data_IF_059478485745
#
_entry.id   IF_059478485745
#
_cell.length_a   1.000
_cell.length_b   1.000
_cell.length_c   1.000
_cell.angle_alpha   90.00
_cell.angle_beta   90.00
_cell.angle_gamma   90.00
#
_symmetry.space_group_name_H-M   'P 1'
#
loop_
_entity.id
_entity.type
_entity.pdbx_description
1 polymer ?
#
# COMPACT_ATOMS: atom_id res chain seq x y z
N UNK A 1 -15.46 39.62 37.26
CA UNK A 1 -15.36 40.01 35.42
C UNK A 1 -16.55 39.03 35.13
N UNK A 2 -17.38 39.69 34.76
CA UNK A 2 -18.76 39.09 34.40
C UNK A 2 -18.71 38.69 33.15
N UNK A 3 -18.75 37.61 32.24
CA UNK A 3 -19.04 37.19 30.98
C UNK A 3 -20.29 37.61 30.25
N UNK A 4 -20.27 38.08 29.27
CA UNK A 4 -21.87 38.84 28.62
C UNK A 4 -22.01 37.81 28.30
N UNK A 5 -23.48 37.58 27.91
CA UNK A 5 -24.01 36.47 27.60
C UNK A 5 -23.79 36.16 26.26
N UNK A 6 -23.28 37.34 25.22
CA UNK A 6 -23.36 37.02 24.08
C UNK A 6 -21.96 36.73 23.74
N UNK A 7 -20.69 36.17 24.95
CA UNK A 7 -19.51 35.55 24.14
C UNK A 7 -20.07 33.73 24.38
N UNK A 8 -20.44 33.42 25.60
CA UNK A 8 -21.04 32.10 25.55
C UNK A 8 -21.72 31.34 24.23
N UNK A 9 -22.45 32.41 23.95
CA UNK A 9 -23.17 32.18 22.68
C UNK A 9 -22.20 32.08 21.24
N UNK A 10 -21.55 33.26 21.19
CA UNK A 10 -20.50 33.21 20.08
C UNK A 10 -19.70 32.20 20.03
N UNK A 11 -19.08 31.49 20.91
CA UNK A 11 -18.24 30.66 21.01
C UNK A 11 -18.93 29.43 20.53
N UNK A 12 -19.41 29.20 21.30
CA UNK A 12 -20.87 27.62 20.79
C UNK A 12 -20.96 27.70 18.79
N UNK A 13 -21.17 29.13 18.76
CA UNK A 13 -21.77 29.46 17.43
C UNK A 13 -20.60 28.64 16.50
N UNK A 14 -19.15 29.26 17.07
CA UNK A 14 -18.17 28.71 16.32
C UNK A 14 -17.69 26.86 16.51
N UNK A 15 -18.07 26.77 17.11
CA UNK A 15 -17.70 25.15 17.72
C UNK A 15 -18.93 24.09 17.45
N UNK A 16 -20.05 24.46 17.40
CA UNK A 16 -21.25 23.70 17.06
C UNK A 16 -21.47 23.36 15.62
N UNK A 17 -21.22 23.89 14.96
CA UNK A 17 -20.89 23.51 12.95
C UNK A 17 -20.14 22.43 13.10
N UNK A 18 -19.34 22.32 13.18
CA UNK A 18 -17.97 20.99 13.16
C UNK A 18 -18.60 20.07 13.72
N UNK A 19 -18.80 20.04 14.98
CA UNK A 19 -19.76 19.02 15.62
C UNK A 19 -20.85 18.65 15.01
N UNK A 20 -21.96 19.24 13.94
CA UNK A 20 -23.15 18.86 13.57
C UNK A 20 -22.94 18.29 11.92
N UNK A 21 -21.47 18.79 11.49
CA UNK A 21 -21.24 18.41 10.10
C UNK A 21 -20.45 16.68 10.50
N UNK A 22 -19.92 16.59 11.09
CA UNK A 22 -19.30 15.26 11.70
C UNK A 22 -20.58 14.02 12.27
N UNK A 23 -21.28 14.55 13.12
CA UNK A 23 -22.31 13.54 13.49
C UNK A 23 -23.28 13.26 12.47
N UNK A 24 -23.48 14.66 11.44
CA UNK A 24 -24.01 13.92 10.16
C UNK A 24 -23.74 13.35 9.38
N UNK A 25 -22.48 13.45 9.10
CA UNK A 25 -21.60 12.88 8.13
C UNK A 25 -21.59 10.98 8.71
N UNK A 26 -21.64 10.87 9.99
CA UNK A 26 -21.71 9.56 10.45
C UNK A 26 -22.71 9.01 10.03
N UNK A 27 -24.07 9.87 10.34
CA UNK A 27 -25.11 9.21 10.84
C UNK A 27 -25.59 8.94 9.04
N UNK A 28 -25.27 9.74 8.38
CA UNK A 28 -25.33 9.22 7.04
C UNK A 28 -24.83 8.53 6.38
N UNK A 29 -23.12 8.03 6.69
CA UNK A 29 -22.34 7.23 5.97
C UNK A 29 -22.57 5.78 6.61
N UNK A 30 -23.72 5.48 7.45
CA UNK A 30 -23.86 4.43 8.32
C UNK A 30 -22.53 3.62 9.04
N UNK A 31 -21.80 4.62 9.68
CA UNK A 31 -20.19 3.76 9.90
C UNK A 31 -20.56 3.35 11.34
N UNK A 32 -20.77 1.90 11.33
CA UNK A 32 -21.13 1.06 12.79
C UNK A 32 -20.06 1.41 13.46
N UNK A 33 -18.80 1.47 13.01
CA UNK A 33 -17.81 0.68 13.83
C UNK A 33 -17.75 2.31 15.14
N UNK A 34 -17.05 1.57 16.22
CA UNK A 34 -16.65 2.46 17.30
C UNK A 34 -15.31 3.58 17.15
N UNK A 35 -15.74 4.75 16.62
CA UNK A 35 -14.78 5.92 16.40
C UNK A 35 -14.79 6.33 17.99
N UNK A 36 -13.20 6.39 18.16
CA UNK A 36 -12.55 6.84 19.61
C UNK A 36 -13.08 8.20 19.85
N UNK A 37 -13.74 8.65 20.72
CA UNK A 37 -14.59 9.86 21.04
C UNK A 37 -13.33 10.97 21.17
N UNK A 38 -12.06 10.89 21.40
CA UNK A 38 -11.08 11.80 21.51
C UNK A 38 -10.92 11.83 19.66
N UNK A 39 -11.07 11.07 18.76
CA UNK A 39 -10.78 11.44 17.43
C UNK A 39 -11.85 12.10 16.74
N UNK A 40 -13.13 11.97 17.15
CA UNK A 40 -14.85 12.36 16.98
C UNK A 40 -14.58 13.83 17.32
N UNK A 41 -13.73 14.51 18.53
CA UNK A 41 -13.72 15.52 18.95
C UNK A 41 -12.87 16.72 18.10
N UNK A 42 -11.17 15.79 17.87
CA UNK A 42 -10.53 16.59 16.81
C UNK A 42 -11.27 16.37 15.43
N UNK A 43 -11.69 15.82 14.85
CA UNK A 43 -12.44 16.08 13.62
C UNK A 43 -13.25 17.71 13.70
N UNK A 44 -14.20 17.10 14.62
CA UNK A 44 -15.38 18.46 15.10
C UNK A 44 -14.77 19.39 15.23
N UNK A 45 -13.60 19.89 15.43
CA UNK A 45 -12.77 20.72 15.90
C UNK A 45 -12.43 21.66 14.70
N UNK A 46 -11.43 20.51 14.21
CA UNK A 46 -11.18 21.01 12.62
C UNK A 46 -12.10 21.28 11.73
N UNK A 47 -13.29 20.48 11.74
CA UNK A 47 -13.99 20.85 11.00
C UNK A 47 -14.95 22.13 11.13
N UNK A 48 -15.00 22.52 12.19
CA UNK A 48 -15.45 23.72 13.15
C UNK A 48 -14.83 24.94 12.23
N UNK A 49 -13.34 25.00 12.75
CA UNK A 49 -12.31 25.90 11.99
C UNK A 49 -12.33 25.86 10.50
N UNK A 50 -12.51 24.75 9.96
CA UNK A 50 -12.88 24.94 8.22
C UNK A 50 -14.03 25.43 8.04
N UNK A 51 -15.24 24.76 7.97
CA UNK A 51 -16.99 26.03 8.48
C UNK A 51 -16.00 27.45 8.67
N UNK A 52 -15.73 27.77 9.57
CA UNK A 52 -15.51 29.22 9.86
C UNK A 52 -14.33 29.91 9.08
N UNK A 53 -13.70 29.45 8.59
CA UNK A 53 -12.82 29.81 7.69
C UNK A 53 -13.73 29.84 6.03
N UNK A 54 -13.85 29.30 5.66
CA UNK A 54 -15.12 29.19 4.57
C UNK A 54 -16.22 29.72 4.55
N UNK A 55 -16.85 30.31 6.30
CA UNK A 55 -17.73 31.35 6.19
C UNK A 55 -17.14 32.91 5.90
N UNK A 56 -16.05 33.08 7.01
CA UNK A 56 -15.24 34.20 6.99
C UNK A 56 -14.78 34.59 5.23
N UNK A 57 -14.73 33.69 4.48
CA UNK A 57 -13.40 33.47 3.31
C UNK A 57 -14.77 33.95 2.41
N UNK A 58 -15.85 33.37 2.29
CA UNK A 58 -16.82 33.96 1.39
C UNK A 58 -17.79 35.38 1.53
N UNK A 59 -17.70 35.34 3.45
CA UNK A 59 -18.10 36.68 3.80
C UNK A 59 -17.58 37.89 3.30
N UNK A 60 -15.92 37.75 3.52
CA UNK A 60 -15.20 38.71 3.21
C UNK A 60 -15.08 39.06 1.63
N UNK A 61 -15.07 37.79 0.60
CA UNK A 61 -15.63 37.99 -0.65
C UNK A 61 -16.35 39.14 -1.38
N UNK A 62 -18.09 38.74 -0.82
CA UNK A 62 -19.41 39.16 -0.84
C UNK A 62 -19.66 40.63 -0.38
N UNK A 63 -19.16 40.91 1.04
CA UNK A 63 -19.95 41.94 1.54
C UNK A 63 -18.40 42.73 2.19
N UNK A 64 -17.83 42.81 3.30
CA UNK A 64 -16.50 43.76 3.71
C UNK A 64 -15.52 42.84 4.21
N UNK A 65 -14.17 43.26 4.30
CA UNK A 65 -13.07 42.91 4.98
C UNK A 65 -13.36 42.65 6.30
N UNK A 66 -12.79 41.76 7.15
CA UNK A 66 -13.38 41.13 8.72
C UNK A 66 -11.66 41.78 9.12
N UNK A 67 -11.35 42.86 9.93
CA UNK A 67 -10.24 43.19 10.19
C UNK A 67 -9.83 42.95 11.45
N UNK A 68 -10.58 42.60 12.55
CA UNK A 68 -10.79 41.97 13.40
C UNK A 68 -12.00 41.09 14.53
N UNK A 69 -11.50 40.42 15.49
CA UNK A 69 -12.20 39.50 15.94
C UNK A 69 -13.65 40.11 16.30
N UNK A 70 -13.54 41.62 17.04
CA UNK A 70 -14.63 42.07 17.83
C UNK A 70 -15.72 42.82 16.06
N UNK A 71 -14.96 42.51 15.13
CA UNK A 71 -15.78 43.15 14.22
C UNK A 71 -16.73 41.81 13.56
N UNK A 72 -16.00 40.44 13.68
CA UNK A 72 -16.14 39.30 13.42
C UNK A 72 -17.80 39.22 14.32
N UNK A 73 -17.40 39.47 15.37
CA UNK A 73 -19.01 39.55 16.53
C UNK A 73 -19.66 40.21 16.68
N UNK A 74 -19.31 41.61 16.29
CA UNK A 74 -20.80 42.26 15.46
C UNK A 74 -21.54 41.85 14.43
N UNK A 75 -20.92 41.29 13.47
CA UNK A 75 -21.56 40.97 12.16
C UNK A 75 -22.21 39.92 12.41
N UNK A 76 -22.20 39.09 13.72
CA UNK A 76 -23.34 37.85 14.10
C UNK A 76 -24.24 38.43 15.23
N UNK A 77 -24.43 39.37 15.95
CA UNK A 77 -24.96 39.86 16.91
C UNK A 77 -25.30 41.11 16.93
N UNK A 78 -24.96 42.30 16.26
CA UNK A 78 -25.40 43.65 16.18
C UNK A 78 -26.46 44.03 14.75
N UNK A 79 -26.96 44.89 15.29
CA UNK A 79 -27.65 45.14 16.15
C UNK A 79 -28.78 44.37 16.61
N UNK A 80 -28.95 43.18 16.16
CA UNK A 80 -29.45 42.07 17.03
C UNK A 80 -29.04 40.82 16.25
N UNK A 81 -29.42 39.78 17.24
CA UNK A 81 -29.14 38.37 16.66
C UNK A 81 -29.49 37.91 14.56
N UNK A 82 -28.62 37.87 14.10
CA UNK A 82 -28.42 37.95 12.77
C UNK A 82 -28.97 36.36 12.40
N UNK A 83 -29.91 35.63 12.49
CA UNK A 83 -30.57 34.37 12.06
C UNK A 83 -29.94 34.30 10.84
N UNK A 84 -29.77 34.97 9.78
CA UNK A 84 -29.83 34.72 8.45
C UNK A 84 -28.32 34.11 8.25
N UNK A 85 -27.33 34.63 8.86
CA UNK A 85 -25.73 34.14 8.63
C UNK A 85 -25.81 33.09 9.61
N UNK A 86 -26.33 32.92 10.91
CA UNK A 86 -26.23 31.43 11.50
C UNK A 86 -27.07 30.42 10.94
N UNK A 87 -28.30 30.78 9.69
CA UNK A 87 -28.50 29.59 9.24
C UNK A 87 -27.87 29.34 7.83
N UNK A 88 -26.80 30.49 7.51
CA UNK A 88 -26.11 30.14 6.39
C UNK A 88 -25.13 29.07 6.85
N UNK A 89 -24.31 29.58 8.60
CA UNK A 89 -23.12 28.37 9.25
C UNK A 89 -23.61 27.66 9.08
N UNK A 90 -24.96 27.19 9.34
CA UNK A 90 -25.70 25.47 9.84
C UNK A 90 -25.65 24.80 8.30
N UNK A 91 -26.33 25.54 7.63
CA UNK A 91 -26.88 24.97 6.14
C UNK A 91 -25.13 24.97 5.31
N UNK A 92 -23.95 25.27 5.63
CA UNK A 92 -22.60 24.89 5.20
C UNK A 92 -22.08 23.88 6.24
N UNK A 93 -22.24 23.70 7.51
CA UNK A 93 -22.15 22.84 8.35
C UNK A 93 -22.99 21.28 7.43
N UNK A 94 -24.21 21.25 7.09
CA UNK A 94 -25.01 20.02 6.91
C UNK A 94 -24.08 19.91 5.46
N UNK A 95 -24.02 20.80 4.57
CA UNK A 95 -23.08 20.79 3.22
C UNK A 95 -22.09 19.79 3.07
N UNK A 96 -20.84 20.31 4.02
CA UNK A 96 -20.04 20.06 4.71
C UNK A 96 -20.11 18.38 4.83
N UNK A 97 -20.74 18.23 5.88
CA UNK A 97 -21.65 16.79 6.70
C UNK A 97 -21.77 15.71 5.41
N UNK A 98 -22.59 16.49 4.33
CA UNK A 98 -22.94 15.25 3.33
C UNK A 98 -21.31 15.14 2.87
N UNK A 99 -20.99 15.91 2.18
CA UNK A 99 -19.55 15.94 1.67
C UNK A 99 -18.46 14.84 2.15
N UNK A 100 -18.74 15.05 3.39
CA UNK A 100 -17.80 14.10 4.18
C UNK A 100 -18.40 12.87 4.05
N UNK A 101 -20.03 12.78 4.28
CA UNK A 101 -20.66 10.81 4.48
C UNK A 101 -20.22 10.53 2.78
N UNK A 102 -20.73 11.27 1.75
CA UNK A 102 -20.36 10.93 0.50
C UNK A 102 -19.01 10.77 0.35
N UNK A 103 -17.68 10.47 0.58
CA UNK A 103 -16.18 10.95 0.84
C UNK A 103 -16.30 9.87 1.40
N UNK A 104 -16.87 9.49 2.42
CA UNK A 104 -16.67 8.29 3.41
C UNK A 104 -17.05 7.27 2.22
N UNK A 105 -18.73 7.14 1.81
CA UNK A 105 -18.92 6.13 0.91
C UNK A 105 -18.54 5.57 0.33
N UNK A 106 -17.56 6.45 -0.64
CA UNK A 106 -16.92 6.73 -1.99
C UNK A 106 -15.39 5.84 -1.68
N UNK A 107 -15.08 5.53 -0.38
CA UNK A 107 -13.73 5.21 0.37
C UNK A 107 -12.37 6.03 -0.38
N UNK A 108 -12.77 7.24 0.07
CA UNK A 108 -11.94 8.06 -0.73
C UNK A 108 -10.66 8.18 0.22
N UNK A 109 -10.59 7.63 1.38
CA UNK A 109 -9.75 7.71 2.87
C UNK A 109 -9.02 6.41 1.86
N UNK A 110 -9.32 5.07 1.25
CA UNK A 110 -8.59 4.27 1.17
C UNK A 110 -8.13 4.42 -0.61
N UNK A 111 -8.53 5.56 -1.85
CA UNK A 111 -8.09 5.93 -2.59
C UNK A 111 -7.00 6.77 -2.00
N UNK A 112 -6.72 7.58 -1.13
CA UNK A 112 -5.55 8.56 -0.83
C UNK A 112 -4.69 7.36 -0.51
N UNK A 113 -5.06 6.37 0.15
CA UNK A 113 -4.13 5.47 0.74
C UNK A 113 -3.51 4.60 -0.72
N UNK A 114 -4.53 4.13 -1.04
CA UNK A 114 -3.56 3.60 -2.37
C UNK A 114 -2.81 4.59 -2.99
N UNK A 115 -3.15 6.05 -3.71
CA UNK A 115 -2.47 6.89 -4.06
C UNK A 115 -0.96 7.23 -3.28
N UNK A 116 -1.19 7.39 -2.30
CA UNK A 116 0.27 7.09 -1.42
C UNK A 116 0.93 6.27 -1.59
N UNK A 117 0.61 5.41 -1.30
CA UNK A 117 0.97 3.86 -1.51
C UNK A 117 1.35 3.40 -3.10
N UNK A 118 0.98 3.83 -3.89
CA UNK A 118 1.68 4.08 -5.15
C UNK A 118 2.71 5.29 -5.73
N UNK A 119 2.34 5.94 -5.15
CA UNK A 119 3.76 7.22 -4.93
C UNK A 119 5.04 6.70 -3.84
N UNK A 120 4.69 6.09 -2.67
CA UNK A 120 5.60 5.71 -1.52
C UNK A 120 6.84 4.43 -2.74
N UNK A 121 5.36 3.48 -3.49
CA UNK A 121 5.96 2.37 -4.22
C UNK A 121 6.47 2.64 -4.77
N UNK A 122 6.54 3.86 -5.90
CA UNK A 122 7.42 4.40 -6.95
C UNK A 122 8.82 5.13 -6.49
N UNK A 123 8.95 5.11 -5.33
CA UNK A 123 10.08 5.84 -4.33
C UNK A 123 11.22 5.03 -4.08
N UNK A 124 10.19 3.88 -3.36
CA UNK A 124 11.12 2.72 -2.94
C UNK A 124 11.31 1.40 -3.34
N UNK A 125 11.56 1.44 -4.61
CA UNK A 125 11.70 0.26 -5.30
C UNK A 125 12.45 0.61 -6.86
N UNK A 126 14.18 1.00 -6.40
CA UNK A 126 15.13 1.20 -7.40
C UNK A 126 15.44 -0.15 -7.64
N UNK A 127 15.39 -1.32 -6.93
CA UNK A 127 15.53 -2.57 -7.23
C UNK A 127 13.96 -3.56 -7.31
N UNK A 128 13.78 -4.17 -8.27
CA UNK A 128 12.65 -5.19 -8.26
C UNK A 128 13.02 -5.80 -7.02
N UNK A 129 11.30 -6.66 -6.24
CA UNK A 129 11.15 -6.70 -4.94
C UNK A 129 12.19 -8.44 -4.60
N UNK A 130 12.33 -8.79 -6.32
CA UNK A 130 12.86 -10.53 -6.19
C UNK A 130 14.59 -10.15 -6.51
N UNK A 131 15.26 -8.76 -6.74
CA UNK A 131 16.34 -8.57 -7.33
C UNK A 131 17.43 -8.93 -5.85
N UNK A 132 16.47 -8.69 -4.46
CA UNK A 132 17.61 -8.67 -3.56
C UNK A 132 17.13 -10.56 -3.14
N UNK A 133 16.18 -10.92 -3.30
CA UNK A 133 15.78 -12.73 -3.03
C UNK A 133 16.45 -13.66 -3.58
N UNK A 134 16.74 -13.24 -5.38
CA UNK A 134 16.98 -13.99 -5.87
C UNK A 134 18.50 -13.83 -6.10
N UNK A 135 19.20 -12.84 -5.84
CA UNK A 135 20.64 -12.90 -5.83
C UNK A 135 21.37 -13.91 -5.46
N UNK A 136 20.69 -14.51 -4.08
CA UNK A 136 21.21 -15.72 -3.24
C UNK A 136 20.80 -16.82 -3.70
N UNK A 137 19.45 -17.06 -3.77
CA UNK A 137 18.82 -18.26 -4.08
C UNK A 137 19.50 -18.97 -5.27
N UNK A 138 19.60 -20.24 -4.78
CA UNK A 138 19.89 -21.21 -5.15
C UNK A 138 18.86 -22.30 -5.70
N UNK A 139 17.31 -22.34 -5.11
CA UNK A 139 16.74 -23.11 -5.77
C UNK A 139 15.44 -22.16 -5.51
N UNK A 140 14.13 -22.41 -6.11
CA UNK A 140 13.42 -21.57 -6.21
C UNK A 140 12.07 -22.53 -6.70
N UNK A 141 10.80 -22.22 -5.84
CA UNK A 141 9.71 -22.67 -6.55
C UNK A 141 8.96 -21.96 -6.97
N UNK A 142 8.09 -21.68 -7.98
CA UNK A 142 7.42 -20.78 -9.21
C UNK A 142 6.10 -21.29 -9.04
N UNK A 143 5.21 -20.71 -8.37
CA UNK A 143 3.86 -20.84 -8.71
C UNK A 143 3.26 -19.64 -10.44
N UNK A 144 2.55 -20.89 -10.98
CA UNK A 144 1.88 -19.84 -12.13
C UNK A 144 0.83 -19.61 -12.14
N UNK A 145 0.17 -18.69 -13.38
CA UNK A 145 -0.86 -18.15 -13.17
C UNK A 145 -2.08 -19.23 -13.48
N UNK A 146 -1.72 -19.89 -14.42
CA UNK A 146 -2.46 -21.31 -14.75
C UNK A 146 -2.51 -22.57 -13.31
N UNK A 147 -2.40 -21.69 -12.16
CA UNK A 147 -2.24 -22.31 -10.98
C UNK A 147 -0.60 -23.60 -10.49
N UNK A 148 0.02 -23.93 -11.47
CA UNK A 148 0.52 -24.93 -11.83
C UNK A 148 2.14 -24.46 -11.11
N UNK A 149 2.41 -25.36 -10.24
CA UNK A 149 3.83 -24.88 -9.17
C UNK A 149 5.11 -26.09 -9.86
N UNK A 150 6.17 -25.00 -10.38
CA UNK A 150 7.39 -25.74 -10.60
C UNK A 150 8.20 -25.60 -9.27
N UNK A 151 9.31 -26.17 -9.43
CA UNK A 151 10.72 -25.86 -8.55
C UNK A 151 11.95 -25.95 -9.67
N UNK A 152 12.91 -25.53 -9.31
CA UNK A 152 14.34 -25.53 -10.07
C UNK A 152 15.34 -24.77 -9.58
N UNK A 153 16.33 -24.56 -10.01
CA UNK A 153 17.99 -23.97 -9.57
C UNK A 153 17.78 -22.73 -10.33
N UNK A 154 17.62 -21.62 -9.55
CA UNK A 154 18.19 -20.18 -10.57
C UNK A 154 19.19 -20.08 -11.64
N UNK A 155 19.08 -20.15 -12.80
CA UNK A 155 20.24 -19.64 -13.34
C UNK A 155 20.76 -18.55 -14.08
N UNK A 156 18.90 -17.52 -14.14
CA UNK A 156 19.10 -16.07 -14.30
C UNK A 156 17.64 -15.53 -14.62
N UNK A 157 17.91 -14.02 -14.29
CA UNK A 157 16.57 -13.42 -13.23
C UNK A 157 17.60 -12.14 -14.19
N UNK A 158 15.95 -10.93 -14.62
CA UNK A 158 16.02 -10.04 -15.46
C UNK A 158 16.06 -8.49 -14.41
N UNK A 159 16.80 -8.26 -14.79
CA UNK A 159 17.28 -6.86 -13.38
C UNK A 159 16.23 -5.59 -14.14
N UNK A 160 16.50 -4.69 -13.20
CA UNK A 160 15.64 -3.14 -13.04
C UNK A 160 15.43 -2.88 -14.50
N UNK A 161 14.10 -2.65 -15.42
CA UNK A 161 13.92 -2.19 -16.01
C UNK A 161 14.02 -3.02 -17.52
N UNK A 162 13.74 -3.84 -17.40
CA UNK A 162 13.37 -4.97 -18.31
C UNK A 162 12.50 -5.91 -18.34
N UNK A 163 11.64 -6.00 -18.94
CA UNK A 163 10.03 -7.09 -19.04
C UNK A 163 10.96 -8.17 -17.71
N UNK A 164 9.81 -8.54 -17.00
CA UNK A 164 10.25 -9.20 -15.63
C UNK A 164 10.53 -10.91 -15.98
N UNK A 165 11.54 -11.70 -16.11
CA UNK A 165 11.59 -12.71 -16.07
C UNK A 165 12.83 -13.69 -15.60
N UNK A 166 12.76 -15.08 -15.09
CA UNK A 166 12.89 -16.12 -14.44
C UNK A 166 13.35 -16.79 -15.67
N UNK A 167 15.03 -17.74 -15.17
CA UNK A 167 14.79 -18.81 -15.67
C UNK A 167 15.74 -19.92 -14.40
N UNK A 168 15.24 -21.41 -15.20
CA UNK A 168 15.43 -22.35 -13.78
C UNK A 168 15.74 -23.25 -14.86
N UNK A 169 16.79 -23.92 -14.13
CA UNK A 169 17.52 -25.82 -14.52
C UNK A 169 16.85 -26.36 -13.81
N UNK A 170 16.87 -27.19 -14.44
CA UNK A 170 16.46 -28.78 -14.22
C UNK A 170 14.57 -28.52 -13.66
N UNK A 171 13.80 -27.91 -14.33
CA UNK A 171 12.36 -27.46 -14.22
C UNK A 171 12.04 -29.17 -13.60
N UNK A 172 11.00 -28.73 -12.19
CA UNK A 172 10.10 -30.04 -11.89
C UNK A 172 9.02 -29.07 -11.59
N UNK A 173 7.62 -30.38 -12.55
CA UNK A 173 6.32 -29.57 -11.94
C UNK A 173 5.88 -30.50 -10.97
N UNK A 174 4.59 -29.82 -9.86
CA UNK A 174 3.69 -30.39 -8.78
C UNK A 174 3.07 -31.54 -9.29
N UNK A 175 3.69 -32.59 -9.27
CA UNK A 175 1.88 -33.34 -9.82
C UNK A 175 1.20 -33.03 -8.97
N UNK A 176 -0.52 -32.98 -8.88
CA UNK A 176 -1.06 -33.06 -7.46
C UNK A 176 -1.76 -34.30 -7.19
N UNK A 177 -1.49 -35.37 -8.08
CA UNK A 177 -2.35 -36.66 -8.46
C UNK A 177 -1.38 -37.60 -7.70
N UNK A 178 -0.19 -37.42 -7.77
CA UNK A 178 1.09 -38.24 -7.24
C UNK A 178 1.93 -37.30 -6.07
N UNK A 179 1.31 -36.12 -5.79
CA UNK A 179 2.06 -35.73 -4.34
C UNK A 179 3.33 -35.49 -4.36
N UNK A 180 3.45 -35.23 -6.28
CA UNK A 180 5.36 -35.36 -6.05
C UNK A 180 5.66 -34.00 -6.96
N UNK A 181 6.86 -34.15 -7.22
CA UNK A 181 7.50 -33.15 -8.41
C UNK A 181 8.21 -34.57 -9.63
N UNK A 182 7.68 -34.06 -10.72
CA UNK A 182 7.74 -34.60 -11.88
C UNK A 182 8.78 -33.92 -12.80
N UNK A 183 10.13 -34.41 -13.18
CA UNK A 183 10.63 -33.56 -14.40
C UNK A 183 10.06 -32.80 -15.96
N UNK A 184 9.88 -31.98 -15.82
CA UNK A 184 9.46 -31.17 -17.11
C UNK A 184 10.42 -31.40 -18.24
N UNK A 185 10.45 -31.81 -19.19
CA UNK A 185 10.96 -32.11 -20.38
C UNK A 185 11.55 -30.44 -20.81
N UNK A 186 13.49 -31.09 -20.85
CA UNK A 186 14.11 -29.25 -21.38
C UNK A 186 15.21 -29.34 -19.88
N UNK A 187 16.58 -29.12 -20.11
CA UNK A 187 17.27 -28.65 -19.54
C UNK A 187 17.16 -27.18 -18.59
N UNK A 188 16.17 -26.28 -19.22
CA UNK A 188 15.76 -25.12 -18.27
C UNK A 188 14.52 -24.66 -18.90
N UNK A 189 13.22 -24.08 -18.10
CA UNK A 189 12.41 -23.45 -17.97
C UNK A 189 12.31 -21.77 -17.88
N UNK A 190 11.87 -20.81 -19.12
CA UNK A 190 11.61 -19.83 -18.87
C UNK A 190 10.61 -18.76 -18.67
N UNK A 191 9.95 -18.94 -17.49
CA UNK A 191 8.86 -17.74 -17.04
C UNK A 191 9.40 -16.15 -16.97
N UNK A 192 7.88 -15.38 -17.50
CA UNK A 192 7.70 -14.38 -17.87
C UNK A 192 6.54 -13.78 -16.83
N UNK A 193 6.71 -12.53 -16.48
CA UNK A 193 6.11 -11.47 -15.57
C UNK A 193 4.52 -12.16 -15.58
N UNK A 194 3.75 -12.55 -16.59
CA UNK A 194 2.28 -12.50 -16.77
C UNK A 194 1.90 -13.79 -16.32
N UNK A 195 2.84 -14.73 -16.53
CA UNK A 195 2.57 -15.74 -16.25
C UNK A 195 3.38 -16.59 -14.56
N UNK A 196 3.87 -15.11 -13.73
CA UNK A 196 4.08 -15.86 -12.29
C UNK A 196 3.55 -14.87 -11.34
N UNK A 197 2.95 -15.71 -10.95
CA UNK A 197 2.00 -15.13 -9.42
C UNK A 197 2.52 -15.21 -7.93
N UNK A 198 3.40 -16.40 -8.20
CA UNK A 198 4.45 -16.35 -6.72
C UNK A 198 5.41 -16.89 -7.21
N UNK A 199 6.57 -16.55 -6.32
CA UNK A 199 8.41 -16.65 -5.94
C UNK A 199 8.18 -17.34 -4.41
N UNK A 200 8.80 -18.42 -4.57
CA UNK A 200 9.38 -19.07 -3.12
C UNK A 200 10.42 -19.01 -3.33
N UNK A 201 11.52 -18.44 -2.68
CA UNK A 201 13.09 -19.26 -2.28
C UNK A 201 13.31 -20.31 -1.30
N UNK A 202 13.39 -21.73 -1.62
CA UNK A 202 13.71 -22.40 -1.01
C UNK A 202 14.66 -22.74 -0.25
N UNK A 203 16.09 -22.48 -0.84
CA UNK A 203 17.59 -22.49 -0.68
C UNK A 203 17.96 -21.37 -1.31
N UNK A 204 18.67 -20.58 -0.04
CA UNK A 204 19.51 -19.46 -0.18
C UNK A 204 20.73 -20.14 -0.04
N UNK A 205 21.89 -19.56 -1.18
CA UNK A 205 23.46 -19.87 -0.80
C UNK A 205 23.92 -19.37 0.30
N UNK A 206 23.99 -20.57 1.50
CA UNK A 206 24.99 -20.06 2.37
C UNK A 206 26.64 -19.68 2.09
N UNK A 207 26.72 -18.77 1.65
CA UNK A 207 28.28 -18.04 1.39
C UNK A 207 29.46 -19.14 1.69
N UNK A 208 29.53 -20.37 1.23
CA UNK A 208 30.66 -20.90 0.88
C UNK A 208 32.30 -20.38 0.20
N UNK A 209 33.23 -19.65 0.62
CA UNK A 209 34.04 -18.48 -0.21
C UNK A 209 34.21 -19.39 -1.22
N UNK A 210 34.49 -18.58 -2.29
CA UNK A 210 34.81 -18.66 -3.80
C UNK A 210 35.81 -20.13 -4.00
N UNK A 211 36.60 -20.17 -2.98
CA UNK A 211 37.81 -21.17 -2.69
C UNK A 211 37.35 -22.92 -2.62
N UNK A 212 36.41 -23.13 -2.20
CA UNK A 212 35.29 -24.38 -1.59
C UNK A 212 34.39 -24.77 -3.10
N UNK A 213 33.39 -23.60 -3.51
CA UNK A 213 33.08 -23.86 -4.66
C UNK A 213 34.15 -24.11 -5.63
N UNK A 214 35.10 -23.60 -6.08
CA UNK A 214 36.07 -24.07 -7.35
C UNK A 214 36.77 -25.62 -6.84
N UNK A 215 37.40 -25.96 -5.62
CA UNK A 215 37.26 -27.37 -5.51
C UNK A 215 36.21 -28.38 -5.72
N UNK A 216 34.58 -27.95 -5.16
CA UNK A 216 33.50 -29.19 -5.18
C UNK A 216 33.43 -29.17 -6.97
N UNK A 217 33.62 -28.08 -7.75
CA UNK A 217 33.56 -28.59 -9.36
C UNK A 217 35.22 -29.20 -10.04
N UNK A 218 35.74 -28.74 -9.65
CA UNK A 218 37.22 -29.91 -9.44
C UNK A 218 36.89 -31.11 -9.39
N UNK A 219 36.75 -31.14 -8.30
CA UNK A 219 36.18 -32.86 -7.62
C UNK A 219 35.13 -33.51 -7.97
N UNK A 220 33.83 -32.79 -8.84
CA UNK A 220 33.10 -32.82 -9.75
C UNK A 220 33.69 -33.68 -11.09
N UNK A 221 34.75 -32.49 -11.52
CA UNK A 221 34.99 -32.91 -13.11
C UNK A 221 36.44 -33.97 -12.78
N UNK A 222 37.29 -34.54 -11.69
CA UNK A 222 38.00 -35.59 -11.44
C UNK A 222 37.17 -36.73 -11.09
N UNK A 223 35.98 -37.02 -10.20
CA UNK A 223 35.58 -38.47 -10.50
C UNK A 223 34.67 -38.57 -11.73
N UNK A 224 34.63 -37.65 -12.42
CA UNK A 224 34.32 -37.59 -13.85
C UNK A 224 35.44 -38.10 -15.03
N UNK A 225 36.28 -38.13 -14.51
CA UNK A 225 37.92 -38.52 -15.35
C UNK A 225 38.28 -39.98 -14.99
N UNK A 226 38.06 -40.21 -13.73
CA UNK A 226 37.99 -41.39 -13.10
C UNK A 226 37.09 -42.53 -13.71
N UNK A 227 35.82 -42.07 -13.75
CA UNK A 227 35.04 -43.20 -14.40
C UNK A 227 34.98 -43.69 -15.83
N UNK A 228 36.00 -42.47 -17.07
CA UNK A 228 36.26 -42.56 -18.01
C UNK A 228 37.50 -43.38 -18.15
N UNK A 229 38.28 -43.24 -17.14
CA UNK A 229 39.78 -44.09 -17.29
C UNK A 229 39.35 -45.27 -16.56
N UNK A 230 38.77 -45.64 -16.31
CA UNK A 230 38.06 -47.19 -15.69
C UNK A 230 37.21 -48.24 -16.60
N UNK A 231 37.46 -47.47 -18.14
CA UNK A 231 36.74 -48.37 -19.04
C UNK A 231 37.00 -49.11 -20.11
N UNK A 232 38.17 -48.55 -20.15
CA UNK A 232 39.52 -49.62 -21.39
C UNK A 232 39.82 -50.69 -20.63
N UNK A 233 39.96 -50.96 -20.05
CA UNK A 233 40.30 -52.33 -19.16
C UNK A 233 39.22 -53.73 -19.37
N UNK A 234 38.23 -53.80 -19.52
CA UNK A 234 37.91 -55.32 -19.67
C UNK A 234 36.71 -55.82 -20.44
N UNK A 235 37.13 -56.07 -22.08
CA UNK A 235 36.65 -57.40 -22.99
C UNK A 235 37.57 -57.12 -24.34
N UNK A 236 38.22 -58.46 -24.75
CA UNK A 236 37.99 -59.89 -24.74
C UNK A 236 38.99 -60.65 -24.99
N UNK A 237 39.25 -61.29 -23.94
CA UNK A 237 40.37 -62.50 -24.60
C UNK A 237 39.13 -63.78 -23.80
N UNK A 238 38.55 -64.52 -25.09
CA UNK A 238 37.75 -65.54 -25.35
C UNK A 238 37.35 -65.76 -26.40
#
# INVERSE_FOLDING_TARGET
MVNPPGSTIFYAVLIAPGFVAVMTAISLAAIEDDIKQFVLLVWSLVSSLLIDTLFVGVYQLLVEPITSFSQFQSILFDPAFRIDYILLIFGTSLFVGVLYAAAIIIDIPGMFRDILQAKTQISYSRRQPWEEYLKNAEQVMVKTSDDQTYIGDVIGWSRAGREKELRISDPHRYNENEQDFEPVGGPEQLFRDNNIQRITVLKTDQFLPIRVRATRKLAAWGSRLEFWNSGDGAESDS
#
